data_IF_426112600764
#
_entry.id   IF_426112600764
#
_cell.length_a   1.000
_cell.length_b   1.000
_cell.length_c   1.000
_cell.angle_alpha   90.00
_cell.angle_beta   90.00
_cell.angle_gamma   90.00
#
_symmetry.space_group_name_H-M   'P 1'
#
loop_
_entity.id
_entity.type
_entity.pdbx_description
1 polymer ?
#
# COMPACT_ATOMS: atom_id res chain seq x y z
N UNK A 1 42.15 31.01 -62.68
CA UNK A 1 41.69 31.73 -61.78
C UNK A 1 40.54 31.22 -61.64
N UNK A 2 39.73 31.24 -60.59
CA UNK A 2 38.88 30.35 -60.02
C UNK A 2 37.57 30.29 -60.48
N UNK A 3 36.85 29.04 -60.09
CA UNK A 3 35.31 29.23 -60.48
C UNK A 3 34.29 29.18 -61.28
N UNK A 4 33.31 28.10 -62.11
CA UNK A 4 32.01 27.82 -61.31
C UNK A 4 31.81 26.33 -62.28
N UNK A 5 31.31 25.94 -61.93
CA UNK A 5 30.40 25.10 -60.62
C UNK A 5 29.25 24.12 -61.55
N UNK A 6 28.59 23.49 -61.11
CA UNK A 6 27.48 22.45 -60.81
C UNK A 6 27.48 20.86 -60.36
N UNK A 7 26.37 21.52 -59.39
CA UNK A 7 25.79 20.38 -58.32
C UNK A 7 25.86 19.26 -58.92
N UNK A 8 25.97 18.40 -57.16
CA UNK A 8 24.89 17.32 -57.21
C UNK A 8 24.94 16.92 -55.96
N UNK A 9 23.71 16.93 -54.66
CA UNK A 9 23.60 16.85 -53.29
C UNK A 9 22.26 16.01 -53.26
N UNK A 10 22.27 14.47 -53.74
CA UNK A 10 21.57 14.07 -53.38
C UNK A 10 21.63 13.52 -52.63
N UNK A 11 20.87 14.03 -51.07
CA UNK A 11 20.71 13.09 -49.78
C UNK A 11 19.79 12.19 -50.50
N UNK A 12 20.02 10.73 -50.06
CA UNK A 12 19.31 10.00 -50.44
C UNK A 12 18.21 9.84 -49.40
N UNK A 13 17.15 10.24 -49.66
CA UNK A 13 15.81 10.09 -49.55
C UNK A 13 15.50 8.97 -48.75
N UNK A 14 15.45 8.14 -49.12
CA UNK A 14 15.52 6.63 -48.74
C UNK A 14 16.24 6.07 -47.31
N UNK A 15 17.43 6.81 -47.41
CA UNK A 15 18.62 6.75 -46.38
C UNK A 15 17.71 7.44 -44.84
N UNK A 16 17.39 8.96 -45.51
CA UNK A 16 17.19 9.51 -44.46
C UNK A 16 15.45 9.12 -43.91
N UNK A 17 14.56 8.43 -44.77
CA UNK A 17 13.25 7.74 -44.11
C UNK A 17 13.91 6.63 -43.61
N UNK A 18 14.64 5.61 -43.70
CA UNK A 18 14.63 4.62 -42.55
C UNK A 18 15.69 5.05 -41.73
N UNK A 19 16.76 5.95 -41.75
CA UNK A 19 17.17 6.68 -40.09
C UNK A 19 16.02 7.07 -39.20
N UNK A 20 14.46 7.71 -39.93
CA UNK A 20 14.02 8.57 -38.89
C UNK A 20 12.90 7.41 -38.79
N UNK A 21 12.69 6.09 -39.76
CA UNK A 21 11.75 5.25 -38.81
C UNK A 21 12.23 4.51 -37.83
N UNK A 22 14.18 4.06 -37.88
CA UNK A 22 14.40 3.10 -36.90
C UNK A 22 14.72 4.12 -35.59
N UNK A 23 14.85 5.86 -35.76
CA UNK A 23 14.56 6.37 -34.51
C UNK A 23 13.49 6.61 -34.00
N UNK A 24 12.35 6.73 -34.50
CA UNK A 24 10.91 6.33 -34.04
C UNK A 24 10.50 5.17 -33.15
N UNK A 25 11.37 4.17 -34.11
CA UNK A 25 11.39 2.47 -33.36
C UNK A 25 12.28 2.48 -32.52
N UNK A 26 13.14 3.11 -31.96
CA UNK A 26 13.87 2.93 -30.38
C UNK A 26 13.26 4.21 -29.57
N UNK A 27 12.76 5.18 -29.83
CA UNK A 27 11.86 6.24 -29.45
C UNK A 27 10.99 5.06 -28.47
N UNK A 28 10.15 4.41 -29.62
CA UNK A 28 8.83 4.00 -28.96
C UNK A 28 9.08 3.13 -28.05
N UNK A 29 10.31 1.90 -28.26
CA UNK A 29 10.46 1.19 -27.55
C UNK A 29 11.31 0.99 -25.96
N UNK A 30 11.85 2.12 -26.25
CA UNK A 30 12.47 3.22 -25.05
C UNK A 30 11.11 3.54 -24.16
N UNK A 31 10.55 4.38 -24.45
CA UNK A 31 8.86 4.74 -23.93
C UNK A 31 8.29 3.66 -23.76
N UNK A 32 8.37 2.32 -24.10
CA UNK A 32 7.54 1.48 -24.04
C UNK A 32 8.39 0.18 -23.12
N UNK A 33 9.83 0.50 -22.65
CA UNK A 33 10.35 -0.03 -21.98
C UNK A 33 9.99 0.80 -20.58
N UNK A 34 9.69 1.58 -20.63
CA UNK A 34 10.01 2.26 -19.62
C UNK A 34 8.69 3.14 -19.17
N UNK A 35 7.85 2.42 -19.42
CA UNK A 35 6.09 2.60 -19.53
C UNK A 35 5.98 2.35 -17.29
N UNK A 36 6.62 1.16 -17.39
CA UNK A 36 6.74 0.56 -15.87
C UNK A 36 7.22 1.78 -15.05
N UNK A 37 8.52 2.42 -15.66
CA UNK A 37 9.23 3.82 -15.01
C UNK A 37 8.01 4.95 -15.09
N UNK A 38 7.34 5.24 -15.87
CA UNK A 38 6.10 6.15 -16.01
C UNK A 38 5.10 6.10 -15.04
N UNK A 39 4.44 5.09 -14.85
CA UNK A 39 3.28 4.41 -13.88
C UNK A 39 3.64 4.52 -12.35
N UNK A 40 5.02 4.87 -12.06
CA UNK A 40 5.56 5.41 -10.96
C UNK A 40 5.00 7.11 -10.30
N UNK A 41 4.52 7.55 -11.83
CA UNK A 41 4.89 9.08 -11.84
C UNK A 41 3.48 9.31 -12.45
N UNK A 42 2.77 8.68 -12.40
CA UNK A 42 0.73 8.97 -12.44
C UNK A 42 0.16 8.77 -11.51
N UNK A 43 0.82 10.07 -10.50
CA UNK A 43 -0.55 10.40 -9.46
C UNK A 43 -1.39 11.67 -10.19
N UNK A 44 -2.54 10.38 -9.84
CA UNK A 44 -3.95 10.90 -9.55
C UNK A 44 -3.79 12.12 -9.42
N UNK A 45 -4.04 13.24 -10.04
CA UNK A 45 -4.28 14.56 -9.11
C UNK A 45 -5.46 14.59 -9.14
N UNK A 46 -6.08 14.19 -8.08
CA UNK A 46 -7.50 14.28 -7.53
C UNK A 46 -7.47 15.63 -6.73
N UNK A 47 -7.63 16.74 -7.49
CA UNK A 47 -8.39 18.10 -7.16
C UNK A 47 -9.50 17.90 -6.51
N UNK A 48 -9.81 17.49 -5.52
CA UNK A 48 -10.97 17.84 -4.79
C UNK A 48 -11.37 19.08 -4.52
N UNK A 49 -12.41 19.85 -5.34
CA UNK A 49 -12.78 20.86 -4.87
C UNK A 49 -13.85 20.93 -3.85
N UNK A 50 -13.55 21.67 -2.65
CA UNK A 50 -14.03 21.51 -0.97
C UNK A 50 -15.36 22.64 -1.78
N UNK A 51 -16.29 22.42 -1.22
CA UNK A 51 -17.98 23.50 -0.88
C UNK A 51 -17.79 23.66 0.41
N UNK A 52 -17.65 25.31 0.56
CA UNK A 52 -17.78 25.77 1.67
C UNK A 52 -18.97 25.72 2.36
N UNK A 53 -18.31 24.43 3.57
CA UNK A 53 -19.23 23.82 4.88
C UNK A 53 -19.67 24.84 6.14
N UNK A 54 -20.65 25.87 6.29
CA UNK A 54 -20.63 26.39 7.47
C UNK A 54 -21.59 25.61 8.41
N UNK A 55 -20.67 25.31 8.97
CA UNK A 55 -21.66 24.23 10.32
C UNK A 55 -21.04 25.31 11.86
N UNK A 56 -22.02 25.49 13.11
CA UNK A 56 -21.69 26.11 13.92
C UNK A 56 -20.68 25.38 15.13
N UNK A 57 -20.17 26.01 15.63
CA UNK A 57 -19.07 25.11 16.60
C UNK A 57 -19.23 24.71 17.60
N UNK A 58 -18.97 22.86 17.67
CA UNK A 58 -19.13 22.37 18.97
C UNK A 58 -17.92 22.56 20.03
N UNK A 59 -18.77 22.90 21.26
CA UNK A 59 -18.14 22.96 22.15
C UNK A 59 -17.65 21.60 23.35
N UNK A 60 -16.44 21.33 23.24
CA UNK A 60 -15.87 20.06 23.79
C UNK A 60 -15.42 20.69 25.37
N UNK A 61 -15.43 20.15 26.29
CA UNK A 61 -14.25 20.32 27.37
C UNK A 61 -12.89 19.59 26.84
N UNK A 62 -12.21 20.80 26.90
CA UNK A 62 -10.89 20.59 26.99
C UNK A 62 -10.17 20.04 28.29
N UNK A 63 -9.46 18.78 27.67
CA UNK A 63 -8.80 18.20 28.80
C UNK A 63 -7.22 18.75 27.84
N UNK A 64 -6.00 18.13 28.58
CA UNK A 64 -4.47 19.03 28.04
C UNK A 64 -4.07 18.53 26.72
N UNK A 65 -3.70 19.08 26.53
CA UNK A 65 -2.92 18.58 24.80
C UNK A 65 -1.78 17.51 24.71
N UNK A 66 -1.89 16.49 23.89
CA UNK A 66 -1.15 15.55 24.00
C UNK A 66 0.26 15.59 23.04
N UNK A 67 1.02 15.96 23.10
CA UNK A 67 2.79 16.19 22.19
C UNK A 67 3.29 15.45 21.87
N UNK A 68 2.56 14.86 20.48
CA UNK A 68 3.35 13.67 19.40
C UNK A 68 4.27 14.58 18.37
N UNK A 69 5.89 14.67 19.21
CA UNK A 69 6.99 15.36 18.21
C UNK A 69 6.38 16.90 19.06
N UNK A 70 6.77 17.72 17.49
CA UNK A 70 6.59 19.16 17.62
C UNK A 70 4.97 19.13 17.48
N UNK A 71 3.87 18.18 16.91
CA UNK A 71 2.87 18.65 16.41
C UNK A 71 1.86 18.80 18.17
N UNK A 72 1.14 19.79 18.31
CA UNK A 72 -0.21 19.52 19.33
C UNK A 72 -1.26 19.40 18.84
N UNK A 73 -1.96 18.33 18.73
CA UNK A 73 -3.37 17.79 18.40
C UNK A 73 -4.05 18.41 19.09
N UNK A 74 -5.52 18.86 18.99
CA UNK A 74 -6.75 18.75 20.14
C UNK A 74 -6.92 17.45 21.01
N UNK A 75 -7.08 17.07 22.01
CA UNK A 75 -8.09 15.63 22.73
C UNK A 75 -8.64 15.40 21.89
N UNK A 76 -8.54 14.14 21.84
CA UNK A 76 -10.17 13.40 21.38
C UNK A 76 -10.83 13.24 22.23
N UNK A 77 -12.37 13.22 21.68
CA UNK A 77 -13.11 12.91 22.87
C UNK A 77 -13.01 11.26 23.78
N UNK A 78 -13.75 10.94 24.92
CA UNK A 78 -13.52 10.07 25.34
C UNK A 78 -13.97 8.66 24.89
N UNK A 79 -14.67 8.63 23.95
CA UNK A 79 -15.47 7.80 22.88
C UNK A 79 -14.25 7.54 21.78
N UNK A 80 -14.06 8.68 21.12
CA UNK A 80 -12.91 8.59 19.96
C UNK A 80 -11.33 8.46 20.35
N UNK A 81 -11.17 8.46 21.55
CA UNK A 81 -9.75 7.69 22.66
C UNK A 81 -9.85 6.46 22.70
N UNK A 82 -10.98 5.97 22.47
CA UNK A 82 -11.25 4.48 23.43
C UNK A 82 -11.06 3.82 21.62
N UNK A 83 -11.83 4.59 20.64
CA UNK A 83 -11.67 3.63 19.39
C UNK A 83 -9.94 3.50 19.07
N UNK A 84 -9.49 5.25 19.14
CA UNK A 84 -8.27 5.26 18.37
C UNK A 84 -7.31 4.08 19.25
N UNK A 85 -7.37 3.87 20.39
CA UNK A 85 -6.90 2.92 21.41
C UNK A 85 -7.07 1.14 20.84
N UNK A 86 -8.37 0.74 20.34
CA UNK A 86 -8.31 -0.76 19.96
C UNK A 86 -8.12 -0.59 18.38
N UNK A 87 -8.07 0.47 17.52
CA UNK A 87 -7.63 0.84 15.90
C UNK A 87 -5.71 0.61 16.16
N UNK A 88 -5.43 1.13 17.18
CA UNK A 88 -3.69 0.93 17.47
C UNK A 88 -3.47 -0.40 18.05
N UNK A 89 -4.36 -0.66 18.89
CA UNK A 89 -4.06 -2.30 19.47
C UNK A 89 -4.59 -3.54 17.70
N UNK A 90 -5.16 -2.54 17.20
CA UNK A 90 -5.31 -3.81 16.12
C UNK A 90 -4.57 -3.83 14.91
N UNK A 91 -3.56 -2.83 14.81
CA UNK A 91 -2.56 -2.13 13.67
C UNK A 91 -1.17 -2.34 14.97
N UNK A 92 -1.05 -3.06 15.90
CA UNK A 92 0.43 -2.95 16.85
C UNK A 92 1.33 -4.07 15.59
N UNK A 93 2.33 -3.58 15.48
CA UNK A 93 3.31 -4.12 14.79
C UNK A 93 3.96 -4.76 15.95
N UNK A 94 5.13 -5.67 16.13
CA UNK A 94 6.09 -6.34 16.68
C UNK A 94 6.79 -5.40 16.80
N UNK A 95 7.78 -5.45 18.17
CA UNK A 95 9.52 -4.49 17.61
C UNK A 95 10.08 -5.05 16.96
N UNK A 96 10.75 -4.14 16.24
CA UNK A 96 11.89 -4.60 15.19
C UNK A 96 13.32 -4.30 16.08
N UNK A 97 14.08 -4.84 16.10
CA UNK A 97 15.80 -4.72 16.65
C UNK A 97 16.26 -3.15 16.22
N UNK A 98 16.96 -2.70 16.42
CA UNK A 98 17.82 -1.59 16.06
C UNK A 98 18.80 -1.99 14.80
N UNK A 99 18.47 -1.21 13.97
CA UNK A 99 19.54 -1.37 13.18
C UNK A 99 21.41 -1.71 13.41
N UNK A 100 22.13 -1.93 13.23
CA UNK A 100 23.55 -2.52 13.28
C UNK A 100 24.04 -0.90 12.71
N UNK A 101 25.06 -0.56 13.67
CA UNK A 101 26.02 0.66 13.72
C UNK A 101 27.25 0.35 13.67
N UNK A 102 28.06 -0.03 12.34
CA UNK A 102 27.42 0.58 10.48
C UNK A 102 26.36 -0.32 10.38
N UNK A 103 25.44 -0.22 9.27
CA UNK A 103 24.83 -0.69 8.54
C UNK A 103 24.80 -1.43 7.79
N UNK A 104 24.52 -2.63 8.29
CA UNK A 104 24.94 -4.03 6.87
C UNK A 104 23.79 -4.60 6.62
N UNK A 105 23.88 -4.10 4.80
CA UNK A 105 22.82 -4.86 4.09
C UNK A 105 22.99 -6.14 4.36
N UNK A 106 24.17 -6.92 4.21
CA UNK A 106 23.78 -8.48 3.82
C UNK A 106 23.27 -9.13 4.91
N UNK A 107 23.02 -8.30 6.35
CA UNK A 107 22.26 -8.71 7.22
C UNK A 107 20.89 -8.59 7.59
N UNK A 108 20.57 -7.98 6.37
CA UNK A 108 18.84 -7.77 6.37
C UNK A 108 18.33 -9.07 5.19
N UNK A 109 17.25 -9.21 5.56
CA UNK A 109 15.85 -10.23 4.95
C UNK A 109 16.06 -10.07 3.59
N UNK A 110 16.05 -11.24 3.09
CA UNK A 110 16.27 -11.52 1.52
C UNK A 110 15.50 -12.62 1.03
N UNK A 111 14.33 -12.19 0.54
CA UNK A 111 13.59 -13.08 -0.63
C UNK A 111 13.86 -14.50 -1.14
N UNK A 112 15.35 -13.97 -2.05
CA UNK A 112 16.08 -14.96 -2.50
C UNK A 112 16.66 -16.46 -1.42
N UNK A 113 16.97 -15.94 -0.66
CA UNK A 113 17.34 -17.02 -0.10
C UNK A 113 16.18 -17.70 1.52
N UNK A 114 15.14 -16.98 1.44
CA UNK A 114 13.75 -17.41 1.83
C UNK A 114 13.46 -18.04 1.45
N UNK A 115 12.75 -19.29 2.19
CA UNK A 115 11.78 -20.39 1.65
C UNK A 115 10.59 -20.29 2.25
N UNK A 116 9.48 -20.93 1.88
CA UNK A 116 8.17 -21.55 2.33
C UNK A 116 8.30 -22.84 2.24
N UNK A 117 7.37 -23.98 2.96
CA UNK A 117 7.07 -25.24 3.04
C UNK A 117 5.65 -25.69 3.98
N UNK A 118 4.58 -26.35 2.43
CA UNK A 118 3.63 -26.54 3.07
C UNK A 118 3.38 -27.63 3.89
N UNK A 119 2.82 -27.52 5.12
CA UNK A 119 2.81 -28.58 6.26
C UNK A 119 1.99 -29.59 5.71
N UNK A 120 2.30 -30.48 6.40
CA UNK A 120 1.48 -32.03 6.14
C UNK A 120 -0.09 -32.03 6.89
N UNK A 121 -0.84 -32.86 6.57
CA UNK A 121 -2.17 -32.25 7.16
C UNK A 121 -2.34 -33.15 8.26
N UNK A 122 -2.74 -32.80 9.20
CA UNK A 122 -3.13 -33.55 10.58
C UNK A 122 -4.02 -34.89 10.65
N UNK A 123 -4.28 -35.13 9.35
CA UNK A 123 -5.03 -36.15 9.08
C UNK A 123 -4.42 -37.36 7.82
N UNK A 124 -3.10 -36.57 7.41
CA UNK A 124 -2.88 -37.25 6.28
C UNK A 124 -2.33 -36.15 5.17
N UNK A 125 -2.25 -36.92 3.78
CA UNK A 125 -2.17 -36.61 2.38
C UNK A 125 -3.52 -35.61 2.00
N UNK A 126 -4.55 -36.18 2.35
CA UNK A 126 -5.84 -35.43 1.91
C UNK A 126 -6.49 -34.55 2.61
N UNK A 127 -6.61 -33.38 1.43
CA UNK A 127 -7.18 -32.29 2.27
C UNK A 127 -8.44 -31.73 1.73
N UNK A 128 -9.65 -31.79 2.31
CA UNK A 128 -10.93 -31.65 1.76
C UNK A 128 -11.17 -29.73 2.15
N UNK A 129 -12.61 -29.72 1.52
CA UNK A 129 -12.83 -28.53 1.72
C UNK A 129 -13.41 -28.38 3.47
N UNK A 130 -12.78 -26.87 3.82
CA UNK A 130 -13.29 -27.33 5.48
C UNK A 130 -12.25 -27.17 6.48
N UNK A 131 -11.15 -27.87 5.48
CA UNK A 131 -9.83 -28.05 6.29
C UNK A 131 -9.05 -27.01 6.83
N UNK A 132 -8.09 -26.54 7.13
CA UNK A 132 -7.03 -25.91 7.72
C UNK A 132 -5.82 -26.14 6.38
N UNK A 133 -5.18 -25.14 5.63
CA UNK A 133 -3.42 -25.52 5.21
C UNK A 133 -2.95 -24.74 5.96
N UNK A 134 -1.78 -25.53 6.68
CA UNK A 134 -0.64 -24.45 7.35
C UNK A 134 0.15 -24.59 6.45
N UNK A 135 1.04 -23.44 6.29
CA UNK A 135 2.55 -23.06 5.54
C UNK A 135 3.57 -22.47 6.78
N UNK A 136 4.85 -22.99 6.87
CA UNK A 136 5.94 -22.66 7.42
C UNK A 136 6.61 -21.44 6.04
N UNK A 137 6.84 -20.66 6.98
CA UNK A 137 8.12 -20.14 6.44
C UNK A 137 9.41 -19.36 7.20
N UNK A 138 10.33 -19.50 6.23
CA UNK A 138 11.88 -18.94 7.15
C UNK A 138 12.33 -17.95 6.29
N UNK A 139 12.62 -17.33 6.93
CA UNK A 139 13.36 -15.99 6.59
C UNK A 139 14.91 -16.25 6.88
N UNK A 140 15.49 -15.52 5.30
CA UNK A 140 17.58 -15.82 5.73
C UNK A 140 17.46 -14.21 4.95
N UNK A 141 18.92 -14.10 5.41
CA UNK A 141 19.19 -12.55 5.58
C UNK A 141 20.10 -12.60 4.02
N UNK A 142 20.89 -12.16 3.30
CA UNK A 142 21.26 -11.83 2.09
C UNK A 142 22.88 -12.67 2.14
N UNK A 143 23.27 -13.01 3.53
CA UNK A 143 24.59 -13.99 3.50
C UNK A 143 24.20 -15.43 3.55
N UNK A 144 22.84 -16.03 3.95
CA UNK A 144 22.48 -17.37 3.49
C UNK A 144 22.05 -18.06 5.48
N UNK A 145 22.23 -16.99 5.80
CA UNK A 145 22.41 -16.92 7.75
C UNK A 145 20.53 -16.58 8.68
N UNK A 146 19.76 -17.54 8.81
CA UNK A 146 18.92 -17.65 9.66
C UNK A 146 18.17 -16.58 10.50
N UNK A 147 17.28 -15.96 9.92
CA UNK A 147 17.00 -14.59 11.11
C UNK A 147 16.90 -15.11 12.42
N UNK A 148 17.03 -14.16 13.40
CA UNK A 148 16.70 -14.53 14.58
C UNK A 148 15.44 -13.79 15.44
N UNK A 149 14.92 -12.75 14.26
CA UNK A 149 13.89 -11.81 14.69
C UNK A 149 13.11 -11.84 14.21
N UNK A 150 11.53 -11.53 14.29
CA UNK A 150 10.52 -11.01 13.32
C UNK A 150 10.54 -9.62 12.46
N UNK A 151 9.26 -9.51 12.07
CA UNK A 151 8.66 -8.08 12.30
C UNK A 151 9.32 -8.11 10.98
N UNK A 152 9.39 -8.76 9.99
CA UNK A 152 9.12 -8.94 8.29
C UNK A 152 7.34 -8.69 8.09
N UNK A 153 7.26 -7.44 6.99
CA UNK A 153 5.89 -7.77 6.29
C UNK A 153 5.69 -8.57 5.37
N UNK A 154 4.81 -9.55 5.85
CA UNK A 154 4.66 -10.83 4.24
C UNK A 154 3.36 -10.96 4.17
N UNK A 155 3.04 -10.80 2.99
CA UNK A 155 1.52 -11.17 2.51
C UNK A 155 1.20 -12.86 2.17
N UNK A 156 0.75 -13.47 2.14
CA UNK A 156 0.12 -14.88 1.92
C UNK A 156 -1.31 -15.00 1.41
N UNK A 157 -0.98 -16.06 0.42
CA UNK A 157 -2.32 -15.92 -1.05
C UNK A 157 -2.36 -17.53 -0.81
N UNK A 158 -3.85 -17.61 -1.03
CA UNK A 158 -3.93 -19.11 -1.30
C UNK A 158 -4.66 -18.78 -2.74
N UNK A 159 -4.39 -19.16 -3.87
CA UNK A 159 -5.20 -18.68 -4.82
C UNK A 159 -5.08 -19.65 -6.52
N UNK A 160 -5.84 -19.88 -7.28
CA UNK A 160 -6.41 -20.53 -8.18
C UNK A 160 -6.74 -19.86 -9.24
N UNK A 161 -6.26 -19.57 -10.23
CA UNK A 161 -6.61 -18.60 -11.69
C UNK A 161 -7.82 -18.90 -12.43
N UNK A 162 -7.82 -20.21 -12.84
CA UNK A 162 -8.86 -20.89 -13.85
C UNK A 162 -9.92 -20.83 -13.35
N UNK A 163 -9.99 -20.87 -11.57
CA UNK A 163 -11.12 -20.65 -10.32
C UNK A 163 -11.79 -19.35 -10.32
N UNK A 164 -11.17 -18.67 -10.86
CA UNK A 164 -11.21 -17.04 -10.19
C UNK A 164 -10.93 -16.95 -8.80
N UNK A 165 -10.40 -17.98 -7.98
CA UNK A 165 -10.66 -18.01 -6.64
C UNK A 165 -9.32 -17.51 -5.62
N UNK A 166 -9.38 -17.24 -4.78
CA UNK A 166 -8.50 -16.41 -4.10
C UNK A 166 -8.75 -16.40 -2.49
N UNK A 167 -8.07 -16.55 -1.54
CA UNK A 167 -7.95 -16.19 -0.04
C UNK A 167 -6.61 -15.66 0.44
N UNK A 168 -6.70 -14.43 1.68
CA UNK A 168 -5.61 -14.01 1.89
C UNK A 168 -5.22 -15.28 3.24
N UNK A 169 -4.08 -15.23 3.51
CA UNK A 169 -3.85 -16.10 4.34
C UNK A 169 -3.35 -15.46 6.05
N UNK A 170 -3.73 -15.84 6.99
CA UNK A 170 -3.16 -15.29 8.11
C UNK A 170 -1.57 -15.46 8.78
N UNK A 171 -0.91 -14.60 8.48
CA UNK A 171 0.45 -14.86 8.78
C UNK A 171 0.72 -13.98 10.61
N UNK A 172 1.64 -15.22 10.79
CA UNK A 172 1.74 -15.26 12.44
C UNK A 172 3.62 -15.05 12.42
N UNK A 173 3.74 -13.84 13.04
CA UNK A 173 5.15 -14.05 12.99
C UNK A 173 5.54 -14.58 14.58
N UNK A 174 6.58 -15.65 14.53
CA UNK A 174 7.00 -16.56 15.60
C UNK A 174 8.29 -15.75 16.51
N UNK A 175 8.35 -14.50 15.98
CA UNK A 175 9.24 -13.34 16.58
C UNK A 175 10.64 -14.05 16.47
N UNK A 176 11.20 -15.29 15.96
CA UNK A 176 12.43 -15.69 15.89
C UNK A 176 13.32 -15.75 14.35
N UNK A 177 12.82 -14.97 13.25
CA UNK A 177 12.52 -15.55 12.03
C UNK A 177 12.28 -16.03 10.85
N UNK A 178 11.02 -16.84 11.88
CA UNK A 178 9.86 -17.92 11.05
C UNK A 178 8.56 -17.37 11.29
N UNK A 179 7.84 -17.78 10.07
CA UNK A 179 6.23 -17.32 10.34
C UNK A 179 5.29 -18.45 9.58
N UNK A 180 3.89 -18.15 10.42
CA UNK A 180 3.15 -19.60 9.49
C UNK A 180 1.80 -18.96 9.20
N UNK A 181 1.51 -19.01 7.83
CA UNK A 181 0.49 -18.79 7.22
C UNK A 181 -0.53 -19.93 7.15
N UNK A 182 -1.62 -19.63 7.72
CA UNK A 182 -2.85 -20.25 7.77
C UNK A 182 -4.06 -19.81 6.47
N UNK A 183 -4.58 -20.67 6.00
CA UNK A 183 -5.28 -20.37 4.89
C UNK A 183 -6.35 -21.65 5.45
N UNK A 184 -7.72 -21.09 5.38
CA UNK A 184 -8.85 -22.04 5.50
C UNK A 184 -9.49 -22.69 3.46
N UNK A 185 -9.21 -24.01 3.68
CA UNK A 185 -9.50 -24.44 2.24
C UNK A 185 -11.20 -24.37 1.73
N UNK A 186 -11.20 -23.25 1.22
CA UNK A 186 -13.20 -22.69 0.29
C UNK A 186 -13.22 -23.50 -0.87
N UNK A 187 -12.34 -24.19 -1.43
CA UNK A 187 -12.87 -24.54 -2.48
C UNK A 187 -12.40 -26.12 -3.42
N UNK A 188 -13.20 -26.99 -4.50
CA UNK A 188 -12.70 -27.72 -4.63
C UNK A 188 -11.50 -27.46 -5.58
N UNK A 189 -10.40 -28.21 -5.81
CA UNK A 189 -9.75 -28.07 -6.87
C UNK A 189 -8.29 -27.94 -6.61
N UNK A 190 -7.35 -27.51 -7.60
CA UNK A 190 -5.90 -27.05 -7.08
C UNK A 190 -6.14 -25.81 -6.35
N UNK A 191 -5.10 -25.99 -5.68
CA UNK A 191 -4.81 -24.25 -4.77
C UNK A 191 -3.72 -24.31 -4.55
N UNK A 192 -2.93 -22.88 -4.95
CA UNK A 192 -1.78 -22.46 -5.12
C UNK A 192 -1.05 -21.47 -3.85
N UNK A 193 -0.60 -21.96 -3.39
CA UNK A 193 0.40 -20.77 -2.37
C UNK A 193 1.14 -19.71 -2.53
N UNK A 194 1.17 -18.93 -2.37
CA UNK A 194 2.19 -17.49 -3.09
C UNK A 194 2.45 -16.95 -1.67
N UNK A 195 3.73 -16.47 -1.51
CA UNK A 195 3.98 -15.91 -0.26
C UNK A 195 5.09 -14.70 -0.76
N UNK A 196 4.94 -13.23 -0.38
CA UNK A 196 5.65 -12.14 -0.48
C UNK A 196 5.96 -11.75 0.19
N UNK A 197 7.67 -11.05 0.41
CA UNK A 197 8.06 -10.00 1.67
C UNK A 197 7.67 -8.88 0.75
N UNK A 198 6.94 -8.19 1.43
CA UNK A 198 6.78 -6.72 0.92
C UNK A 198 7.67 -5.56 1.60
N UNK A 199 7.81 -6.04 2.53
CA UNK A 199 9.09 -5.33 3.37
C UNK A 199 9.97 -5.80 4.42
N UNK A 200 11.42 -6.06 4.36
CA UNK A 200 12.33 -6.44 5.28
C UNK A 200 12.03 -5.96 6.95
N UNK A 201 11.59 -6.46 8.52
CA UNK A 201 12.13 -6.17 9.43
C UNK A 201 12.80 -4.96 9.62
N UNK A 202 14.06 -4.87 9.04
CA UNK A 202 14.81 -3.87 8.95
C UNK A 202 13.94 -2.53 8.56
N UNK A 203 13.73 -2.92 7.13
CA UNK A 203 12.70 -1.75 6.79
C UNK A 203 11.77 -0.83 7.27
N UNK A 204 10.84 -2.06 8.46
CA UNK A 204 10.17 -1.50 9.30
C UNK A 204 10.27 -0.48 10.32
N UNK A 205 12.02 -1.02 10.31
CA UNK A 205 12.76 -0.48 11.65
C UNK A 205 12.51 1.19 11.02
N UNK A 206 12.77 1.61 9.85
CA UNK A 206 13.16 2.16 8.90
C UNK A 206 11.86 3.75 8.95
N UNK A 207 10.77 2.73 8.64
CA UNK A 207 10.03 3.59 8.11
C UNK A 207 8.93 3.83 9.29
N UNK A 208 9.06 2.98 10.54
CA UNK A 208 8.47 3.29 11.70
C UNK A 208 9.46 4.96 12.31
N UNK A 209 10.69 4.56 12.25
CA UNK A 209 11.31 6.24 12.70
C UNK A 209 11.03 6.87 11.68
N UNK A 210 10.96 7.00 10.30
CA UNK A 210 10.08 7.85 9.62
C UNK A 210 8.94 8.81 9.51
N UNK A 211 8.19 7.62 10.14
CA UNK A 211 6.76 8.13 10.68
C UNK A 211 6.56 8.58 11.91
N UNK A 212 7.35 8.65 13.10
CA UNK A 212 8.09 9.45 14.07
C UNK A 212 8.61 10.58 13.93
N UNK A 213 10.05 10.54 13.49
CA UNK A 213 10.64 11.90 13.24
C UNK A 213 10.69 12.83 12.09
N UNK A 214 9.53 12.70 11.24
CA UNK A 214 9.19 13.08 9.70
C UNK A 214 7.82 12.72 9.27
N UNK A 215 7.18 13.23 10.27
CA UNK A 215 5.75 12.59 9.72
C UNK A 215 5.48 14.05 8.57
N UNK A 216 5.53 14.66 8.19
CA UNK A 216 5.34 15.72 7.01
C UNK A 216 5.94 15.63 6.06
N UNK A 217 6.90 14.29 5.79
CA UNK A 217 7.30 13.45 4.61
C UNK A 217 6.54 14.29 3.47
N UNK A 218 5.10 13.79 3.43
CA UNK A 218 4.07 13.77 2.59
C UNK A 218 3.89 15.02 2.54
N UNK A 219 4.37 16.23 1.15
CA UNK A 219 4.20 17.23 1.01
C UNK A 219 2.84 17.34 0.58
N UNK A 220 1.88 18.48 0.87
CA UNK A 220 0.65 18.63 0.45
C UNK A 220 0.73 20.36 0.19
N UNK A 221 0.10 20.57 -0.82
CA UNK A 221 -0.21 21.99 -1.24
C UNK A 221 -1.57 22.49 -1.83
N UNK A 222 -1.64 23.89 -1.70
CA UNK A 222 -3.10 24.10 -2.02
C UNK A 222 -2.97 25.42 -2.83
N UNK A 223 -3.57 25.87 -4.17
CA UNK A 223 -3.18 26.78 -4.70
C UNK A 223 -4.81 27.85 -4.14
N UNK A 224 -4.09 28.64 -4.24
CA UNK A 224 -5.08 30.07 -3.80
C UNK A 224 -4.90 31.00 -5.07
N UNK A 225 -6.07 31.61 -5.42
CA UNK A 225 -6.40 32.92 -6.13
C UNK A 225 -7.34 33.83 -6.12
N UNK A 226 -7.27 34.92 -6.73
CA UNK A 226 -7.70 36.08 -6.49
C UNK A 226 -7.87 36.67 -7.78
N UNK A 227 -8.22 36.63 -8.70
CA UNK A 227 -8.72 36.94 -10.18
C UNK A 227 -7.43 36.86 -10.67
N UNK A 228 -6.47 37.35 -11.47
CA UNK A 228 -5.46 36.97 -12.18
C UNK A 228 -4.02 36.83 -11.01
N UNK A 229 -4.42 36.89 -9.68
CA UNK A 229 -2.93 36.52 -8.59
C UNK A 229 -3.48 35.23 -8.46
N UNK A 230 -2.45 34.83 -8.02
CA UNK A 230 -2.32 32.97 -7.77
C UNK A 230 -0.89 32.82 -6.94
N UNK A 231 -1.22 32.50 -5.79
CA UNK A 231 -0.07 31.49 -5.00
C UNK A 231 -0.28 30.27 -5.01
N UNK A 232 0.92 29.66 -4.83
CA UNK A 232 0.90 28.28 -3.91
C UNK A 232 1.81 27.65 -2.85
N UNK A 233 1.11 27.30 -1.34
CA UNK A 233 1.94 27.46 -0.68
C UNK A 233 1.17 25.82 0.15
N UNK A 234 2.28 25.31 1.33
CA UNK A 234 2.68 24.13 1.71
C UNK A 234 0.86 24.00 2.72
N UNK A 235 0.49 22.79 2.75
CA UNK A 235 -0.19 22.61 3.78
C UNK A 235 -0.02 21.19 4.06
N UNK A 236 -0.50 20.89 5.45
CA UNK A 236 -0.16 19.71 6.21
C UNK A 236 -1.54 19.23 7.09
N UNK A 237 -1.48 18.35 8.01
CA UNK A 237 -2.07 17.87 9.47
C UNK A 237 -1.71 18.46 10.41
N UNK A 238 -0.45 18.79 10.26
CA UNK A 238 0.55 19.78 11.14
C UNK A 238 1.44 20.30 10.51
N UNK A 239 1.93 21.55 10.52
CA UNK A 239 3.02 22.02 9.94
C UNK A 239 3.57 22.52 11.27
N UNK A 240 5.49 22.92 10.94
CA UNK A 240 6.51 23.11 11.49
C UNK A 240 6.02 24.40 12.44
N UNK A 241 6.13 24.87 13.47
CA UNK A 241 6.27 26.39 13.66
C UNK A 241 7.11 27.23 13.30
N UNK A 242 6.45 27.93 12.48
CA UNK A 242 7.40 29.15 11.76
C UNK A 242 6.59 29.94 12.31
N UNK A 243 7.88 31.67 11.89
CA UNK A 243 7.01 32.60 12.23
C UNK A 243 5.85 33.46 11.05
N UNK A 244 5.77 32.28 10.01
CA UNK A 244 4.97 32.34 8.91
C UNK A 244 3.37 32.49 9.43
N UNK A 245 2.34 33.02 9.33
CA UNK A 245 1.29 33.18 9.08
C UNK A 245 0.55 31.67 8.62
N UNK A 246 -0.38 31.35 9.29
CA UNK A 246 -0.92 30.33 8.83
C UNK A 246 -2.82 30.23 8.71
N UNK A 247 -3.26 29.94 7.92
CA UNK A 247 -4.91 28.89 7.54
C UNK A 247 -5.09 28.41 8.26
N UNK A 248 -6.01 28.36 9.15
CA UNK A 248 -6.81 27.41 10.08
C UNK A 248 -7.36 26.84 9.27
N UNK A 249 -7.99 25.33 8.21
CA UNK A 249 -9.25 24.46 7.84
C UNK A 249 -9.31 23.68 8.48
N UNK A 250 -9.47 23.35 9.70
CA UNK A 250 -9.87 22.23 10.43
C UNK A 250 -11.15 22.08 10.45
N UNK A 251 -12.12 20.90 9.97
CA UNK A 251 -13.49 20.72 9.40
C UNK A 251 -13.79 20.68 11.02
N UNK A 252 -14.96 21.51 10.98
CA UNK A 252 -15.18 21.91 11.92
C UNK A 252 -16.92 20.94 12.47
N UNK A 253 -17.19 19.68 11.87
CA UNK A 253 -18.06 19.18 12.06
C UNK A 253 -17.13 17.57 12.47
N UNK A 254 -15.67 17.52 12.10
CA UNK A 254 -15.12 16.26 12.68
C UNK A 254 -14.10 16.53 13.56
N UNK A 255 -13.50 18.21 13.39
CA UNK A 255 -12.14 18.71 13.86
C UNK A 255 -11.09 17.93 13.68
N UNK A 256 -11.19 17.46 12.35
CA UNK A 256 -9.69 17.10 11.47
C UNK A 256 -8.84 18.02 11.17
N UNK A 257 -7.85 18.09 11.27
CA UNK A 257 -6.97 19.31 11.61
C UNK A 257 -6.46 19.37 9.82
N UNK A 258 -6.72 20.36 9.23
CA UNK A 258 -5.89 20.93 8.47
C UNK A 258 -5.57 22.44 8.22
N UNK A 259 -4.08 22.58 7.84
CA UNK A 259 -3.27 23.65 7.80
C UNK A 259 -2.75 24.21 6.84
N UNK A 260 -2.36 25.34 6.52
CA UNK A 260 -1.97 25.64 5.36
C UNK A 260 -0.75 27.43 5.53
N UNK A 261 0.24 27.52 5.21
CA UNK A 261 1.38 28.49 5.02
C UNK A 261 0.33 29.57 4.55
N UNK A 262 0.35 30.68 4.89
CA UNK A 262 -0.63 31.97 4.63
C UNK A 262 -0.06 32.43 3.07
N UNK A 263 -0.79 32.91 2.21
CA UNK A 263 0.44 33.45 0.85
C UNK A 263 0.66 34.52 1.26
N UNK A 264 1.60 35.10 0.55
CA UNK A 264 2.28 36.88 0.81
C UNK A 264 1.36 37.78 0.57
N UNK A 265 0.47 37.48 -0.79
CA UNK A 265 -0.86 38.68 -1.20
C UNK A 265 -1.97 37.90 -1.13
N UNK A 266 -2.67 37.24 -0.87
CA UNK A 266 -3.47 36.38 -0.95
C UNK A 266 -4.11 36.23 0.16
N UNK A 267 -5.58 35.91 0.46
CA UNK A 267 -6.55 35.92 1.66
C UNK A 267 -6.51 34.40 1.62
N UNK A 268 -6.76 33.69 3.21
CA UNK A 268 -6.87 32.39 3.54
C UNK A 268 -8.31 31.61 2.79
N UNK A 269 -9.55 32.76 2.57
CA UNK A 269 -10.36 32.44 1.69
C UNK A 269 -10.48 32.15 -0.37
N UNK A 270 -9.00 32.88 -0.14
CA UNK A 270 -8.92 32.21 -1.73
C UNK A 270 -8.40 31.19 -2.18
N UNK A 271 -8.32 30.23 -1.27
CA UNK A 271 -7.81 28.66 -1.16
C UNK A 271 -9.20 27.86 -2.05
N UNK A 272 -8.56 27.18 -3.41
CA UNK A 272 -8.71 26.60 -4.49
C UNK A 272 -9.20 25.02 -4.19
N UNK A 273 -8.22 24.28 -3.78
CA UNK A 273 -7.75 22.84 -3.89
C UNK A 273 -7.25 22.74 -3.03
N UNK A 274 -6.88 21.29 -2.81
CA UNK A 274 -5.68 20.55 -1.68
C UNK A 274 -5.03 19.49 -3.15
N UNK A 275 -3.58 19.40 -3.39
CA UNK A 275 -2.79 18.51 -4.10
C UNK A 275 -1.92 18.05 -3.22
N UNK A 276 -1.24 16.63 -3.45
CA UNK A 276 0.07 16.09 -3.30
C UNK A 276 0.76 16.59 -4.00
N UNK A 277 1.78 17.00 -3.77
CA UNK A 277 3.32 17.86 -4.06
C UNK A 277 4.64 17.20 -4.51
N UNK A 278 4.38 15.70 -3.61
CA UNK A 278 5.66 15.15 -3.66
C UNK A 278 6.15 14.28 -2.05
N UNK A 279 7.06 13.72 -2.03
CA UNK A 279 7.40 13.19 -1.11
C UNK A 279 8.90 13.45 -0.34
N UNK A 280 9.07 13.63 0.79
CA UNK A 280 10.09 14.20 1.22
C UNK A 280 11.00 13.19 1.96
N UNK A 281 11.80 12.15 1.50
CA UNK A 281 12.17 10.51 2.42
C UNK A 281 13.37 11.36 2.80
N UNK A 282 13.61 11.40 4.34
CA UNK A 282 15.17 11.43 4.88
C UNK A 282 15.92 10.13 5.20
N UNK A 283 16.03 9.40 4.36
CA UNK A 283 17.04 8.12 4.56
C UNK A 283 18.44 8.55 5.40
N UNK A 284 18.64 7.77 6.01
CA UNK A 284 20.26 7.50 6.39
C UNK A 284 21.16 7.00 5.44
N UNK A 285 22.41 6.66 5.37
CA UNK A 285 23.10 6.36 4.46
C UNK A 285 22.95 4.64 4.39
N UNK A 286 22.31 4.22 3.20
CA UNK A 286 22.50 3.31 2.50
C UNK A 286 21.04 2.47 3.33
N UNK A 287 20.40 3.23 3.88
CA UNK A 287 18.94 2.59 3.69
C UNK A 287 18.28 2.64 2.91
N UNK A 288 18.62 3.16 1.63
CA UNK A 288 17.70 3.08 0.50
C UNK A 288 17.62 1.81 0.19
N UNK A 289 19.09 0.79 0.14
CA UNK A 289 19.18 -0.59 -0.39
C UNK A 289 17.63 -1.23 0.06
N UNK A 290 17.28 -1.18 1.54
CA UNK A 290 16.38 -1.70 1.89
C UNK A 290 14.70 -1.62 1.24
N UNK A 291 14.87 -0.76 0.08
CA UNK A 291 13.53 -0.86 -0.43
C UNK A 291 14.03 -0.84 -2.31
N UNK A 292 14.91 -1.59 -2.71
CA UNK A 292 14.98 -2.55 -3.91
C UNK A 292 14.16 -3.00 -4.86
N UNK A 293 13.18 -2.27 -5.89
CA UNK A 293 12.72 -3.14 -6.37
C UNK A 293 12.68 -4.73 -7.23
N UNK A 294 12.51 -5.50 -6.91
CA UNK A 294 12.75 -7.16 -7.86
C UNK A 294 13.69 -7.68 -6.79
N UNK A 295 14.31 -6.90 -5.79
CA UNK A 295 15.41 -7.14 -4.64
C UNK A 295 14.99 -7.57 -3.63
N UNK A 296 14.25 -6.64 -2.79
CA UNK A 296 13.53 -6.56 -1.70
C UNK A 296 12.37 -6.37 -0.87
N UNK A 297 11.97 -5.72 -2.02
CA UNK A 297 10.68 -5.03 -1.90
C UNK A 297 9.61 -5.60 -2.64
N UNK A 298 8.72 -6.23 -2.28
CA UNK A 298 7.30 -6.60 -2.94
C UNK A 298 7.89 -8.14 -3.90
N UNK A 299 8.74 -8.79 -3.64
CA UNK A 299 9.22 -9.95 -3.80
C UNK A 299 8.65 -11.17 -3.62
N UNK A 300 8.67 -12.28 -4.30
CA UNK A 300 8.55 -13.77 -3.80
C UNK A 300 9.16 -14.68 -3.07
N UNK A 301 8.80 -15.28 -2.43
CA UNK A 301 9.46 -16.34 -1.62
C UNK A 301 9.49 -17.49 -2.32
N UNK A 302 10.84 -18.10 -2.98
CA UNK A 302 10.19 -19.34 -3.26
C UNK A 302 9.63 -20.41 -2.61
N UNK A 303 9.01 -21.49 -3.05
CA UNK A 303 8.70 -22.92 -2.56
C UNK A 303 10.21 -23.77 -2.20
N UNK A 304 9.94 -24.41 -0.43
CA UNK A 304 11.25 -25.85 -1.02
C UNK A 304 10.40 -26.74 -1.68
N UNK A 305 9.31 -27.17 -1.86
CA UNK A 305 8.92 -28.05 -1.79
C UNK A 305 7.69 -27.82 -3.48
N UNK A 306 6.21 -28.76 -3.02
CA UNK A 306 5.33 -28.27 -3.97
C UNK A 306 4.89 -26.89 -3.77
N UNK A 307 4.59 -26.08 -4.05
CA UNK A 307 3.49 -24.82 -3.96
C UNK A 307 2.15 -25.11 -4.30
N UNK A 308 1.59 -26.00 -4.59
CA UNK A 308 0.35 -26.67 -4.56
C UNK A 308 -0.09 -27.36 -3.79
N UNK A 309 -1.42 -27.59 -3.65
CA UNK A 309 -2.01 -28.52 -3.09
C UNK A 309 -3.36 -28.89 -3.90
N UNK A 310 -4.13 -30.14 -3.90
CA UNK A 310 -5.50 -30.31 -4.05
C UNK A 310 -6.20 -30.41 -3.47
N UNK A 311 -7.34 -29.95 -2.75
CA UNK A 311 -7.99 -29.93 -2.26
C UNK A 311 -9.61 -30.82 -3.03
N UNK A 312 -9.81 -31.65 -2.02
CA UNK A 312 -10.85 -32.37 -2.45
C UNK A 312 -12.53 -32.25 -1.60
N UNK A 313 -13.70 -32.53 -2.42
CA UNK A 313 -14.82 -32.02 -1.45
C UNK A 313 -14.98 -32.09 -0.36
N UNK A 314 -15.74 -31.51 0.11
CA UNK A 314 -16.15 -31.68 2.06
C UNK A 314 -16.68 -33.16 2.20
N UNK A 315 -15.93 -33.67 3.48
CA UNK A 315 -16.16 -34.91 3.83
C UNK A 315 -18.06 -35.18 3.95
N UNK A 316 -18.73 -36.08 3.55
CA UNK A 316 -19.96 -36.74 3.57
C UNK A 316 -20.18 -36.86 5.32
N UNK A 317 -21.14 -35.70 6.10
CA UNK A 317 -21.41 -35.76 7.37
C UNK A 317 -20.77 -34.48 7.81
N UNK A 318 -20.15 -33.92 7.73
CA UNK A 318 -19.71 -32.69 8.44
C UNK A 318 -21.02 -31.63 8.33
N UNK A 319 -20.93 -30.95 9.46
CA UNK A 319 -21.66 -29.82 9.60
C UNK A 319 -21.04 -28.84 7.98
N UNK A 320 -21.77 -27.89 7.20
CA UNK A 320 -21.16 -26.81 6.71
C UNK A 320 -20.50 -26.00 7.68
N UNK A 321 -19.26 -26.23 7.52
CA UNK A 321 -18.39 -25.51 8.77
C UNK A 321 -18.79 -24.12 9.22
N UNK A 322 -19.17 -23.94 10.10
CA UNK A 322 -19.06 -22.37 10.63
C UNK A 322 -17.98 -21.75 10.17
N UNK A 323 -17.75 -21.08 8.75
CA UNK A 323 -17.00 -20.43 7.91
C UNK A 323 -16.67 -19.11 8.81
N UNK A 324 -17.57 -18.96 9.44
CA UNK A 324 -18.03 -17.46 10.59
C UNK A 324 -17.89 -17.42 12.11
N UNK A 325 -16.57 -18.64 12.37
CA UNK A 325 -16.54 -18.80 13.60
C UNK A 325 -15.08 -17.34 13.61
N UNK A 326 -15.32 -16.30 14.22
CA UNK A 326 -14.32 -15.56 14.24
C UNK A 326 -12.76 -15.85 13.98
N UNK A 327 -12.79 -16.93 14.62
CA UNK A 327 -11.31 -17.70 14.54
C UNK A 327 -9.81 -17.26 13.29
N UNK A 328 -10.66 -17.28 11.89
CA UNK A 328 -9.53 -16.86 11.10
C UNK A 328 -9.19 -15.41 11.38
N UNK A 329 -10.10 -14.31 11.62
CA UNK A 329 -9.74 -12.76 11.64
C UNK A 329 -9.95 -12.42 9.77
N UNK A 330 -10.32 -13.33 8.95
CA UNK A 330 -10.06 -13.33 7.58
C UNK A 330 -11.54 -12.79 7.04
N UNK A 331 -11.76 -11.70 6.41
CA UNK A 331 -13.15 -10.87 5.87
C UNK A 331 -13.85 -11.89 4.67
N UNK A 332 -13.39 -12.82 3.74
CA UNK A 332 -14.38 -12.96 2.92
C UNK A 332 -13.15 -13.77 1.87
N UNK A 333 -13.64 -14.66 0.23
CA UNK A 333 -12.25 -14.88 -0.34
C UNK A 333 -13.35 -15.11 -1.68
N UNK A 334 -12.28 -14.57 -2.86
CA UNK A 334 -12.85 -14.78 -4.36
C UNK A 334 -12.85 -16.23 -4.38
N UNK A 335 -14.20 -16.87 -5.22
CA UNK A 335 -14.25 -18.65 -6.17
C UNK A 335 -15.48 -17.76 -7.18
N UNK A 336 -15.19 -18.36 -8.46
CA UNK A 336 -15.72 -18.28 -9.81
C UNK A 336 -16.09 -16.35 -9.89
N UNK A 337 -15.05 -15.55 -9.21
CA UNK A 337 -15.09 -13.61 -9.78
C UNK A 337 -15.84 -13.75 -9.10
N UNK A 338 -16.33 -14.20 -7.95
CA UNK A 338 -17.00 -13.61 -6.80
C UNK A 338 -16.57 -13.60 -5.32
N UNK A 339 -16.99 -12.61 -4.50
CA UNK A 339 -16.10 -12.47 -3.11
C UNK A 339 -17.48 -12.80 -2.42
N UNK A 340 -17.15 -13.72 -1.63
CA UNK A 340 -17.96 -14.65 -0.52
C UNK A 340 -17.08 -14.23 0.28
N UNK A 341 -18.54 -13.41 1.81
CA UNK A 341 -17.90 -13.20 3.21
C UNK A 341 -17.85 -14.57 3.63
N UNK A 342 -16.49 -14.42 4.67
CA UNK A 342 -16.39 -15.31 5.84
C UNK A 342 -17.36 -15.16 6.98
N UNK A 343 -17.77 -14.21 7.45
CA UNK A 343 -18.36 -13.54 8.94
C UNK A 343 -20.01 -13.98 8.49
N UNK A 344 -20.12 -15.05 7.92
CA UNK A 344 -22.02 -15.29 7.90
C UNK A 344 -23.03 -14.37 7.20
N UNK A 345 -22.66 -13.09 7.00
CA UNK A 345 -23.51 -12.25 6.45
C UNK A 345 -23.34 -12.60 4.33
N UNK A 346 -24.89 -12.87 3.69
CA UNK A 346 -24.64 -12.80 2.56
C UNK A 346 -24.14 -11.87 2.20
N UNK A 347 -23.98 -11.48 1.29
CA UNK A 347 -23.24 -9.96 0.54
C UNK A 347 -24.32 -10.17 -1.16
N UNK A 348 -24.72 -8.78 -1.00
CA UNK A 348 -25.63 -8.73 -2.29
C UNK A 348 -25.04 -8.82 -3.55
N UNK A 349 -25.36 -9.46 -4.29
CA UNK A 349 -24.74 -9.72 -5.50
C UNK A 349 -25.69 -9.13 -6.35
N UNK A 350 -25.27 -8.20 -7.22
CA UNK A 350 -25.84 -7.69 -8.52
C UNK A 350 -25.69 -8.49 -9.69
N UNK A 351 -26.48 -8.53 -10.62
CA UNK A 351 -26.44 -9.41 -11.77
C UNK A 351 -26.43 -8.91 -12.97
N UNK A 352 -26.50 -7.50 -12.63
CA UNK A 352 -26.29 -6.41 -13.87
C UNK A 352 -26.17 -4.81 -13.72
N UNK A 353 -25.97 -4.06 -14.83
CA UNK A 353 -25.44 -2.66 -14.18
C UNK A 353 -26.63 -1.94 -13.83
N UNK A 354 -27.63 -2.40 -14.28
CA UNK A 354 -29.37 -2.07 -13.94
C UNK A 354 -29.44 -1.62 -12.14
N UNK A 355 -29.43 -3.07 -11.87
CA UNK A 355 -29.67 -2.98 -10.67
C UNK A 355 -28.99 -2.51 -9.70
N UNK A 356 -27.49 -2.52 -10.24
CA UNK A 356 -26.51 -1.22 -9.07
C UNK A 356 -26.92 0.26 -9.29
N UNK A 357 -27.22 0.69 -10.60
CA UNK A 357 -27.72 1.71 -10.91
C UNK A 357 -28.58 2.26 -9.78
N UNK A 358 -29.60 1.46 -10.02
CA UNK A 358 -31.47 1.69 -8.80
C UNK A 358 -30.87 0.83 -7.85
N UNK A 359 -29.59 0.61 -7.20
CA UNK A 359 -29.46 0.33 -5.53
C UNK A 359 -28.47 2.08 -5.30
N UNK A 360 -28.10 2.43 -5.94
CA UNK A 360 -27.06 3.40 -6.41
C UNK A 360 -28.70 4.78 -6.02
N UNK A 361 -29.23 4.56 -6.56
CA UNK A 361 -30.15 5.75 -7.05
C UNK A 361 -30.78 6.39 -5.81
N UNK A 362 -30.09 7.82 -5.73
CA UNK A 362 -30.46 8.94 -4.71
C UNK A 362 -29.15 8.56 -3.76
N UNK A 363 -28.18 8.00 -3.81
CA UNK A 363 -27.33 7.36 -2.44
C UNK A 363 -26.31 8.22 -2.78
N UNK A 364 -25.39 9.30 -1.88
CA UNK A 364 -24.28 9.83 -2.29
C UNK A 364 -23.64 8.68 -2.13
N UNK A 365 -22.58 8.44 -2.58
CA UNK A 365 -21.11 7.49 -2.87
C UNK A 365 -19.63 8.66 -2.70
N UNK A 366 -19.21 8.22 -1.47
CA UNK A 366 -18.35 8.83 -0.82
C UNK A 366 -17.05 7.82 -1.20
N UNK A 367 -16.43 8.74 -2.15
CA UNK A 367 -15.06 7.41 -2.84
C UNK A 367 -14.08 8.21 -2.22
#
# INVERSE_FOLDING_TARGET
>A
MCLKGFMSNHVNMTLLKTCVILLLLTVLFFVLRNMDLLQLNYEENFGIVLKKVTSAPRTVPRTAPHTDNFCTFEPLSLADAKEERMLLDSIAWPETPPLPAPFLFDQTSDPAHSIFTILPGRGGVDRHVGDQLEVMIQIYDFQGNPKKSGGDVLLARLHNRALEAGVAGRVVDHLNGSYSAVFPLLWEGSAQVEVTLVHSSEAVTVLHRLNREHPERVLFKSLFRSGSSSETTSCNVCLRQTNQPQCNYTDLRTGEPWFCYKPKKLSCDDRINHMRAGFNVRLKDKEEKLFQSKVNLKVFIHSSGPDNVMVLPPMKGQPEVDQGSGKSGLSGYYYQGVWRSLGGTKVHQFNNSSAISQCLKGKVVHM
#
